data_IF_194878831113
#
_entry.id   IF_194878831113
#
_cell.length_a   1.000
_cell.length_b   1.000
_cell.length_c   1.000
_cell.angle_alpha   90.00
_cell.angle_beta   90.00
_cell.angle_gamma   90.00
#
_symmetry.space_group_name_H-M   'P 1'
#
loop_
_entity.id
_entity.type
_entity.pdbx_description
1 polymer ?
#
# COMPACT_ATOMS: atom_id res chain seq x y z
N UNK A 1 6.28 3.32 1.05
CA UNK A 1 6.22 2.52 2.77
C UNK A 1 5.86 0.77 2.30
N UNK A 2 5.97 0.42 3.29
CA UNK A 2 5.96 -1.67 3.46
C UNK A 2 4.80 -1.34 2.36
N UNK A 3 4.76 -2.75 2.07
CA UNK A 3 3.02 -3.17 1.28
C UNK A 3 2.22 -3.11 2.44
N UNK A 4 2.85 -3.95 3.77
CA UNK A 4 1.77 -4.31 4.75
C UNK A 4 1.51 -2.98 5.26
N UNK A 5 2.09 -1.86 5.31
CA UNK A 5 1.07 -0.20 5.43
C UNK A 5 0.25 0.31 4.62
N UNK A 6 0.53 -0.09 3.62
CA UNK A 6 -0.34 0.01 2.64
C UNK A 6 -1.84 -0.89 2.30
N UNK A 7 -1.83 -1.93 2.88
CA UNK A 7 -2.60 -3.01 2.49
C UNK A 7 -3.53 -2.95 4.14
N UNK A 8 -3.28 -2.27 5.04
CA UNK A 8 -3.45 -1.91 6.20
C UNK A 8 -4.41 -0.55 6.16
N UNK A 9 -3.66 0.20 5.33
CA UNK A 9 -4.36 1.85 5.24
C UNK A 9 -5.66 1.21 4.02
N UNK A 10 -6.07 0.45 3.27
CA UNK A 10 -7.12 0.48 2.72
C UNK A 10 -7.69 -0.74 3.69
N UNK A 11 -7.48 -1.63 4.00
CA UNK A 11 -8.66 -2.10 4.99
C UNK A 11 -9.18 -1.38 6.61
N UNK A 12 -8.05 -0.47 6.46
CA UNK A 12 -8.67 1.01 7.62
C UNK A 12 -9.97 1.44 7.17
N UNK A 13 -9.44 2.36 5.60
CA UNK A 13 -10.15 2.70 4.76
C UNK A 13 -11.43 2.53 5.15
N UNK A 14 -11.85 0.99 4.61
CA UNK A 14 -13.04 0.47 4.43
C UNK A 14 -13.29 -0.10 5.56
N UNK A 15 -12.89 -0.04 6.70
CA UNK A 15 -13.52 -0.52 7.92
C UNK A 15 -14.57 -0.37 8.54
N UNK A 16 -15.15 1.32 8.27
CA UNK A 16 -16.58 1.32 8.33
C UNK A 16 -17.31 1.12 7.67
N UNK A 17 -17.14 0.74 6.63
CA UNK A 17 -18.14 0.12 5.28
C UNK A 17 -18.53 -1.23 5.65
N UNK A 18 -17.47 -1.98 6.11
CA UNK A 18 -17.75 -2.96 6.14
C UNK A 18 -18.03 -3.74 7.96
N UNK A 19 -17.96 -2.28 8.63
CA UNK A 19 -18.81 -2.52 9.63
C UNK A 19 -20.40 -2.00 9.24
N UNK A 20 -20.90 -1.37 8.40
CA UNK A 20 -22.00 -0.77 8.28
C UNK A 20 -22.73 -1.78 7.59
N UNK A 21 -22.20 -2.68 6.70
CA UNK A 21 -22.32 -3.43 5.34
C UNK A 21 -21.48 -4.83 5.60
N UNK A 22 -21.52 -6.06 7.04
CA UNK A 22 -20.64 -7.12 7.00
C UNK A 22 -20.72 -8.13 5.94
N UNK A 23 -22.16 -8.34 5.04
CA UNK A 23 -22.19 -8.92 4.08
C UNK A 23 -21.02 -8.42 3.39
N UNK A 24 -20.71 -7.57 3.25
CA UNK A 24 -19.62 -7.18 1.80
C UNK A 24 -18.09 -7.00 2.41
N UNK A 25 -18.05 -7.73 4.03
CA UNK A 25 -16.87 -7.12 4.41
C UNK A 25 -15.71 -7.99 3.58
N UNK A 26 -16.24 -9.48 3.34
CA UNK A 26 -15.12 -10.45 2.34
C UNK A 26 -14.69 -9.42 1.20
N UNK A 27 -15.85 -9.24 0.48
CA UNK A 27 -15.23 -8.48 -0.83
C UNK A 27 -13.88 -7.16 -0.90
N UNK A 28 -14.86 -6.52 0.47
CA UNK A 28 -14.17 -5.10 0.81
C UNK A 28 -12.52 -5.23 0.74
N UNK A 29 -12.51 -6.70 1.80
CA UNK A 29 -11.28 -6.63 1.69
C UNK A 29 -10.38 -8.27 1.18
N UNK A 30 -10.81 -8.24 -0.01
CA UNK A 30 -10.05 -8.97 -0.70
C UNK A 30 -9.86 -7.97 -1.65
N UNK A 31 -10.12 -7.31 -1.89
CA UNK A 31 -10.05 -6.10 -3.10
C UNK A 31 -8.67 -4.71 -1.89
N UNK A 32 -9.00 -4.66 -1.24
CA UNK A 32 -8.48 -4.13 -0.08
C UNK A 32 -7.21 -4.42 -0.32
N UNK A 33 -6.52 -6.03 0.07
CA UNK A 33 -5.41 -6.62 -0.14
C UNK A 33 -4.86 -6.61 -1.58
N UNK A 34 -5.62 -6.90 -2.49
CA UNK A 34 -5.08 -6.87 -3.49
C UNK A 34 -4.69 -5.91 -4.38
N UNK A 35 -5.92 -4.82 -4.11
CA UNK A 35 -5.63 -3.40 -4.76
C UNK A 35 -3.92 -2.66 -3.82
N UNK A 36 -4.30 -2.85 -2.56
CA UNK A 36 -2.81 -2.37 -1.31
C UNK A 36 -1.76 -3.29 -1.87
N UNK A 37 -1.31 -4.03 -2.55
CA UNK A 37 -0.52 -5.03 -3.23
C UNK A 37 0.16 -4.65 -4.56
N UNK A 38 -0.93 -4.33 -5.38
CA UNK A 38 -0.52 -4.33 -6.88
C UNK A 38 -0.06 -3.53 -7.61
N UNK A 39 0.14 -2.28 -6.77
CA UNK A 39 1.27 -1.37 -7.49
C UNK A 39 2.20 -1.70 -7.75
N UNK A 40 3.28 -2.65 -6.16
CA UNK A 40 4.48 -3.07 -6.50
C UNK A 40 4.62 -4.19 -6.99
N UNK A 41 3.66 -4.57 -8.09
CA UNK A 41 4.02 -5.68 -9.06
C UNK A 41 5.21 -5.09 -10.17
N UNK A 42 5.19 -3.58 -10.25
CA UNK A 42 6.38 -3.00 -10.80
C UNK A 42 7.61 -3.06 -10.58
N UNK A 43 8.07 -3.70 -9.43
CA UNK A 43 9.39 -3.65 -8.87
C UNK A 43 10.45 -4.44 -9.49
N UNK A 44 10.55 -5.52 -10.71
CA UNK A 44 11.13 -5.83 -11.85
C UNK A 44 10.82 -5.05 -13.47
N UNK A 45 10.09 -3.80 -13.00
CA UNK A 45 10.44 -2.67 -13.80
C UNK A 45 10.60 -1.10 -13.45
N UNK A 46 10.21 -0.35 -13.77
CA UNK A 46 10.36 1.06 -13.07
C UNK A 46 9.42 1.48 -12.41
N UNK A 47 9.98 0.71 -11.05
CA UNK A 47 9.53 1.23 -9.61
C UNK A 47 8.57 2.12 -8.88
N UNK A 48 7.66 2.25 -9.01
CA UNK A 48 6.71 3.59 -8.43
C UNK A 48 6.39 4.58 -9.52
N UNK A 49 6.24 3.98 -10.74
CA UNK A 49 6.29 4.22 -12.41
C UNK A 49 4.75 3.17 -12.80
N UNK A 50 5.67 2.56 -13.35
CA UNK A 50 5.01 1.40 -14.21
C UNK A 50 3.15 1.43 -13.43
N UNK A 51 3.21 0.61 -12.49
CA UNK A 51 1.37 0.45 -11.76
C UNK A 51 1.21 1.24 -10.89
N UNK A 52 2.06 2.45 -10.83
CA UNK A 52 1.26 3.89 -9.60
C UNK A 52 1.26 4.74 -10.08
N UNK A 53 -0.22 4.77 -10.07
CA UNK A 53 -1.15 6.04 -10.66
C UNK A 53 -2.04 6.87 -9.25
N UNK A 54 -1.06 7.81 -8.62
CA UNK A 54 -1.58 8.77 -7.86
C UNK A 54 -2.28 9.56 -7.94
N UNK A 55 -2.32 10.31 -9.49
CA UNK A 55 -3.35 11.01 -9.19
C UNK A 55 -4.77 10.03 -10.31
N UNK A 56 -4.13 9.34 -11.81
CA UNK A 56 -5.33 9.07 -12.57
C UNK A 56 -5.54 7.82 -12.51
N UNK A 57 -5.69 7.28 -11.23
CA UNK A 57 -5.99 6.13 -10.47
C UNK A 57 -7.36 6.62 -9.45
N UNK A 58 -7.73 7.98 -9.56
CA UNK A 58 -8.93 8.61 -9.60
C UNK A 58 -9.95 8.23 -10.27
N UNK A 59 -9.11 8.01 -11.63
CA UNK A 59 -10.52 7.95 -12.78
C UNK A 59 -11.18 6.50 -12.32
N UNK A 60 -10.57 5.68 -12.37
CA UNK A 60 -10.94 4.17 -12.35
C UNK A 60 -11.13 4.31 -10.84
N UNK A 61 -10.96 4.67 -9.20
CA UNK A 61 -11.56 4.71 -8.58
C UNK A 61 -13.00 4.73 -7.79
N UNK A 62 -13.06 6.16 -8.64
CA UNK A 62 -14.43 6.87 -8.22
C UNK A 62 -15.00 6.12 -8.80
N UNK A 63 -15.62 5.96 -10.21
CA UNK A 63 -16.10 5.73 -11.24
C UNK A 63 -16.22 4.02 -10.68
N UNK A 64 -15.62 3.16 -10.33
CA UNK A 64 -15.97 1.71 -9.73
C UNK A 64 -16.26 2.05 -8.18
N UNK A 65 -16.16 2.99 -7.01
CA UNK A 65 -17.07 3.51 -6.02
C UNK A 65 -18.66 3.46 -6.67
N UNK A 66 -18.77 4.73 -7.25
CA UNK A 66 -20.14 5.15 -7.47
C UNK A 66 -20.96 3.58 -8.22
N UNK A 67 -20.33 3.07 -9.21
CA UNK A 67 -20.72 1.62 -9.48
C UNK A 67 -21.13 1.02 -8.48
N UNK A 68 -20.26 0.81 -7.60
CA UNK A 68 -21.07 -0.53 -6.23
C UNK A 68 -21.53 0.48 -5.31
N UNK A 69 -22.26 1.78 -5.21
CA UNK A 69 -22.47 2.44 -4.54
C UNK A 69 -24.32 2.14 -5.12
N UNK A 70 -24.47 2.31 -6.73
CA UNK A 70 -25.40 2.19 -7.32
C UNK A 70 -25.98 0.29 -7.55
N UNK A 71 -25.00 -0.28 -7.66
CA UNK A 71 -25.11 -1.93 -7.86
C UNK A 71 -24.69 -2.76 -7.06
N UNK A 72 -24.78 -2.80 -5.93
CA UNK A 72 -23.84 -3.34 -5.19
C UNK A 72 -23.90 -4.51 -4.87
N UNK A 73 -22.94 -5.49 -4.96
CA UNK A 73 -22.66 -6.69 -5.35
C UNK A 73 -20.90 -7.41 -4.62
N UNK A 74 -20.94 -7.95 -4.55
CA UNK A 74 -18.99 -9.02 -3.88
C UNK A 74 -18.70 -8.03 -5.20
N UNK A 75 -18.55 -8.85 -6.69
CA UNK A 75 -17.77 -8.10 -7.52
C UNK A 75 -17.61 -6.37 -7.47
N UNK A 76 -18.76 -5.79 -8.14
CA UNK A 76 -18.27 -4.20 -8.13
C UNK A 76 -18.07 -3.88 -6.33
N UNK A 77 -18.47 -4.12 -5.22
CA UNK A 77 -17.41 -4.05 -4.05
C UNK A 77 -15.86 -4.50 -4.53
N UNK A 78 -15.86 -5.34 -4.62
CA UNK A 78 -14.42 -6.30 -4.59
C UNK A 78 -13.54 -5.21 -5.67
N UNK A 79 -14.26 -4.92 -6.75
CA UNK A 79 -13.81 -4.04 -7.92
C UNK A 79 -13.28 -2.52 -7.33
N UNK A 80 -14.27 -1.71 -6.42
CA UNK A 80 -14.24 -0.63 -5.92
C UNK A 80 -13.07 -0.46 -5.07
N UNK A 81 -13.06 -1.27 -4.28
CA UNK A 81 -11.69 -1.12 -2.70
C UNK A 81 -10.95 -1.57 -3.36
N UNK A 82 -10.71 -2.59 -4.40
CA UNK A 82 -9.36 -2.81 -5.18
C UNK A 82 -8.39 -1.47 -6.30
N UNK A 83 -9.42 -0.49 -6.39
CA UNK A 83 -9.08 0.50 -7.43
C UNK A 83 -8.91 1.59 -6.05
N UNK A 84 -9.42 1.62 -4.79
CA UNK A 84 -9.10 2.67 -4.26
C UNK A 84 -8.28 2.11 -3.44
N UNK A 85 -7.63 1.32 -3.28
CA UNK A 85 -7.24 0.69 -2.36
C UNK A 85 -5.12 0.63 -2.81
N UNK A 86 -5.58 0.42 -4.60
CA UNK A 86 -4.31 0.68 -5.53
C UNK A 86 -3.60 2.45 -5.84
N UNK A 87 -4.88 3.12 -5.72
CA UNK A 87 -4.48 4.59 -5.68
C UNK A 87 -3.90 5.00 -4.51
N UNK A 88 -4.91 4.61 -3.34
CA UNK A 88 -4.24 5.00 -2.20
C UNK A 88 -2.87 4.65 -1.51
N UNK A 89 -2.76 3.35 -2.41
CA UNK A 89 -1.03 2.96 -2.11
C UNK A 89 -0.14 3.92 -3.15
N UNK A 90 -0.35 4.20 -4.48
CA UNK A 90 0.75 5.27 -4.97
C UNK A 90 -0.20 6.29 -4.88
N UNK A 91 -0.94 6.81 -4.08
CA UNK A 91 -1.16 8.64 -3.41
C UNK A 91 -0.20 8.46 -2.64
N UNK A 92 0.03 7.57 -1.34
CA UNK A 92 0.74 7.47 0.19
C UNK A 92 1.95 7.41 -0.23
N UNK A 93 2.03 6.83 -1.34
CA UNK A 93 3.95 7.04 -1.35
C UNK A 93 4.78 8.11 -1.70
N UNK A 94 4.01 9.21 -1.83
CA UNK A 94 4.55 10.16 -1.84
C UNK A 94 4.92 11.24 -0.48
N UNK A 95 4.50 10.53 0.70
CA UNK A 95 4.10 10.73 2.18
C UNK A 95 5.63 10.31 2.70
N UNK A 96 6.28 9.09 1.57
CA UNK A 96 7.79 8.31 2.28
C UNK A 96 8.39 9.00 1.63
N UNK A 97 9.67 8.03 1.84
CA UNK A 97 11.17 8.31 1.50
C UNK A 97 11.37 7.79 -0.77
N UNK A 98 12.49 8.03 -1.53
CA UNK A 98 12.49 7.73 -2.51
C UNK A 98 12.41 6.16 -2.62
N UNK A 99 12.34 5.53 -3.80
CA UNK A 99 12.84 4.36 -3.97
C UNK A 99 13.65 3.92 -4.35
N UNK A 100 14.98 4.57 -4.23
CA UNK A 100 16.13 3.70 -3.59
C UNK A 100 16.68 2.89 -3.00
N UNK A 101 17.49 1.61 -2.78
CA UNK A 101 17.91 1.15 -2.03
C UNK A 101 18.18 1.30 -0.56
N UNK A 102 19.10 2.17 -0.60
CA UNK A 102 19.31 3.08 0.64
C UNK A 102 18.92 4.69 0.84
N UNK A 103 17.02 4.48 0.93
CA UNK A 103 16.42 5.63 0.94
C UNK A 103 16.93 6.74 2.36
N UNK A 104 17.07 6.14 3.56
CA UNK A 104 17.98 7.16 4.44
C UNK A 104 18.58 8.19 4.25
N UNK A 105 19.87 7.89 3.04
CA UNK A 105 20.74 8.77 2.77
C UNK A 105 19.61 9.82 1.54
N UNK A 106 18.70 9.67 1.60
CA UNK A 106 17.87 10.95 0.82
C UNK A 106 18.44 11.54 -0.55
N UNK A 107 18.76 10.49 -1.38
CA UNK A 107 20.14 11.10 -2.43
C UNK A 107 18.78 11.01 -3.79
N UNK A 108 17.39 11.17 -3.49
CA UNK A 108 16.52 11.08 -4.79
C UNK A 108 15.18 11.94 -4.06
N UNK A 109 15.05 13.01 -5.49
CA UNK A 109 13.82 13.61 -5.15
C UNK A 109 12.60 13.07 -5.47
N UNK A 110 12.46 11.74 -6.13
CA UNK A 110 11.86 10.68 -6.86
C UNK A 110 10.88 10.05 -5.73
N UNK A 111 9.68 9.99 -5.57
CA UNK A 111 9.22 9.63 -4.61
C UNK A 111 7.90 8.57 -5.57
N UNK A 112 7.02 9.14 -6.26
CA UNK A 112 6.18 8.58 -6.87
C UNK A 112 5.86 9.56 -8.56
N UNK A 113 5.50 8.63 -9.97
CA UNK A 113 5.51 9.65 -10.77
C UNK A 113 4.15 10.00 -10.99
N UNK A 114 3.60 11.34 -11.46
CA UNK A 114 2.67 11.67 -11.72
C UNK A 114 2.20 11.61 -13.35
N UNK A 115 1.75 10.27 -14.03
CA UNK A 115 1.03 10.57 -15.16
C UNK A 115 0.75 11.15 -15.93
N UNK A 116 -0.44 12.25 -15.35
CA UNK A 116 -0.98 13.16 -15.88
C UNK A 116 -0.29 14.43 -16.16
N UNK A 117 0.45 14.85 -15.04
CA UNK A 117 1.90 15.91 -15.67
C UNK A 117 3.44 15.24 -15.86
N UNK A 118 3.18 14.29 -16.34
CA UNK A 118 4.89 13.40 -16.53
C UNK A 118 5.99 13.92 -15.81
N UNK A 119 5.68 14.14 -14.60
CA UNK A 119 6.60 14.19 -13.68
C UNK A 119 6.54 13.36 -12.20
N UNK A 120 7.72 13.51 -11.89
CA UNK A 120 7.92 12.79 -10.86
C UNK A 120 7.65 13.40 -9.44
N UNK A 121 6.54 13.03 -8.24
CA UNK A 121 5.98 14.03 -7.17
C UNK A 121 7.10 13.69 -6.09
N UNK A 122 7.43 14.77 -5.66
CA UNK A 122 8.74 14.76 -4.53
C UNK A 122 8.72 13.72 -3.48
N UNK A 123 9.37 13.32 -2.88
CA UNK A 123 8.65 12.68 -1.44
C UNK A 123 8.75 13.51 0.10
N UNK A 124 7.83 13.47 0.51
CA UNK A 124 7.97 14.46 1.88
C UNK A 124 8.30 13.86 3.19
N UNK A 125 9.10 12.38 2.99
CA UNK A 125 9.59 12.04 3.66
C UNK A 125 8.88 11.86 5.40
N UNK A 126 7.71 11.86 5.82
CA UNK A 126 6.84 11.76 6.42
C UNK A 126 7.51 10.48 7.45
N UNK A 127 7.45 9.57 6.66
CA UNK A 127 7.79 8.38 7.01
C UNK A 127 9.55 8.18 6.08
N UNK A 128 10.39 7.99 6.65
CA UNK A 128 11.70 7.90 5.97
C UNK A 128 12.04 7.23 4.63
N UNK A 129 11.51 5.89 5.27
CA UNK A 129 12.02 4.89 4.11
C UNK A 129 11.51 3.43 4.75
N UNK A 130 10.81 2.70 3.71
CA UNK A 130 10.08 1.17 3.56
C UNK A 130 10.86 0.90 4.82
N UNK A 131 9.91 0.47 6.24
CA UNK A 131 10.52 -0.39 7.16
C UNK A 131 11.19 0.89 8.03
N UNK A 132 10.99 2.18 7.90
CA UNK A 132 11.25 2.59 9.33
C UNK A 132 10.50 2.24 10.87
N UNK A 133 11.18 2.77 11.81
CA UNK A 133 10.37 2.53 12.81
C UNK A 133 8.62 2.93 13.08
N UNK A 134 8.96 4.25 12.48
CA UNK A 134 7.89 4.96 11.75
C UNK A 134 6.52 4.29 10.78
N UNK A 135 7.18 3.43 10.23
CA UNK A 135 6.24 2.82 9.19
C UNK A 135 5.84 1.58 9.87
N UNK A 136 6.72 0.99 10.57
CA UNK A 136 6.26 -0.19 11.38
C UNK A 136 5.23 0.29 12.13
N UNK A 137 5.38 1.01 13.01
CA UNK A 137 4.38 1.98 13.73
C UNK A 137 2.86 2.24 13.67
N UNK A 138 2.98 2.84 12.27
CA UNK A 138 1.85 3.26 11.53
C UNK A 138 0.99 1.92 10.79
N UNK A 139 1.60 0.94 10.45
CA UNK A 139 1.50 -0.36 9.88
C UNK A 139 0.31 -0.93 11.09
N UNK A 140 1.09 -1.44 12.42
CA UNK A 140 0.36 -1.94 13.25
C UNK A 140 -1.15 -0.37 13.63
N UNK A 141 -0.71 0.75 13.97
CA UNK A 141 -1.85 1.43 14.39
C UNK A 141 -2.95 1.12 13.00
N UNK A 142 -2.79 1.19 11.58
CA UNK A 142 -3.74 0.74 10.57
C UNK A 142 -4.10 -0.75 10.81
N UNK A 143 -3.62 -1.78 11.37
CA UNK A 143 -4.06 -2.38 11.56
C UNK A 143 -5.17 -2.81 12.40
N UNK A 144 -5.43 -2.24 13.73
CA UNK A 144 -6.13 -1.91 14.75
C UNK A 144 -7.33 -1.76 13.87
N UNK A 145 -8.41 -1.03 13.19
CA UNK A 145 -9.53 -1.40 12.43
C UNK A 145 -9.58 -2.53 11.84
N UNK A 146 -8.89 -3.13 11.10
CA UNK A 146 -9.04 -4.50 10.46
C UNK A 146 -9.38 -5.38 11.49
N UNK A 147 -8.43 -5.35 12.50
CA UNK A 147 -8.42 -6.40 13.81
C UNK A 147 -10.08 -6.31 14.41
N UNK A 148 -10.58 -5.00 14.16
CA UNK A 148 -11.75 -4.52 15.80
C UNK A 148 -12.93 -5.43 14.08
N UNK A 149 -12.95 -4.69 12.86
CA UNK A 149 -14.08 -5.33 12.48
C UNK A 149 -14.24 -6.47 11.71
N UNK A 150 -13.31 -6.84 11.25
CA UNK A 150 -13.32 -7.90 9.84
C UNK A 150 -13.16 -9.39 11.16
N UNK A 151 -13.82 -10.26 10.10
CA UNK A 151 -13.42 -11.61 11.15
C UNK A 151 -12.78 -12.56 9.98
N UNK A 152 -13.05 -14.13 10.44
CA UNK A 152 -12.73 -15.29 10.13
C UNK A 152 -11.09 -15.04 9.33
N UNK A 153 -11.27 -15.34 8.06
CA UNK A 153 -9.69 -15.52 7.64
C UNK A 153 -8.91 -14.01 7.27
N UNK A 154 -9.94 -13.17 7.69
CA UNK A 154 -9.46 -11.44 6.77
C UNK A 154 -8.78 -11.20 8.12
N UNK A 155 -8.79 -11.64 9.34
CA UNK A 155 -8.10 -11.14 10.87
C UNK A 155 -6.83 -11.73 10.70
N UNK A 156 -6.70 -12.82 10.17
CA UNK A 156 -4.89 -13.35 9.75
C UNK A 156 -3.95 -12.48 9.25
N UNK A 157 -4.90 -11.40 8.01
CA UNK A 157 -3.88 -10.92 7.37
C UNK A 157 -3.25 -9.52 8.18
N UNK A 158 -4.06 -8.98 9.65
CA UNK A 158 -3.60 -7.72 9.83
C UNK A 158 -2.21 -8.68 10.66
N UNK A 159 -2.98 -10.07 11.37
CA UNK A 159 -1.70 -10.30 12.25
C UNK A 159 -0.35 -11.05 12.03
N UNK A 160 -0.67 -11.74 10.71
CA UNK A 160 0.33 -12.27 9.60
C UNK A 160 1.22 -10.92 9.44
N UNK A 161 0.67 -9.90 9.18
CA UNK A 161 1.15 -8.34 8.38
C UNK A 161 1.81 -7.56 8.97
N UNK A 162 1.52 -7.56 10.49
CA UNK A 162 2.19 -7.03 12.09
C UNK A 162 3.37 -7.85 12.00
N UNK A 163 3.81 -9.31 11.98
CA UNK A 163 4.87 -10.06 12.14
C UNK A 163 5.93 -9.88 11.37
N UNK A 164 5.43 -9.50 9.68
CA UNK A 164 6.36 -9.01 8.41
C UNK A 164 6.68 -8.15 8.76
N UNK A 165 5.84 -6.60 9.32
CA UNK A 165 6.32 -5.35 9.27
C UNK A 165 7.47 -5.44 10.48
N UNK A 166 7.06 -5.88 11.66
CA UNK A 166 7.99 -5.85 12.18
C UNK A 166 9.77 -6.83 11.57
N UNK A 167 9.35 -7.66 11.54
CA UNK A 167 10.35 -8.74 11.04
C UNK A 167 11.51 -7.76 9.62
N UNK A 168 10.73 -7.35 8.72
CA UNK A 168 11.41 -6.04 7.48
C UNK A 168 11.87 -5.15 8.55
N UNK A 169 11.25 -4.59 9.54
CA UNK A 169 11.98 -3.48 9.75
C UNK A 169 13.26 -3.22 11.05
N UNK A 170 13.23 -4.70 11.36
CA UNK A 170 14.40 -5.30 12.04
C UNK A 170 15.62 -5.28 11.04
N UNK A 171 15.71 -6.33 9.81
CA UNK A 171 16.40 -6.57 9.18
C UNK A 171 16.68 -5.51 7.66
N UNK A 172 15.68 -4.17 7.49
CA UNK A 172 15.81 -3.54 6.39
C UNK A 172 17.22 -2.94 5.74
N UNK A 173 17.52 -2.42 7.25
CA UNK A 173 19.12 -1.65 6.84
C UNK A 173 20.06 -2.74 6.37
N UNK A 174 20.32 -3.68 7.19
CA UNK A 174 21.03 -4.98 6.80
C UNK A 174 20.99 -5.76 5.66
N UNK A 175 19.44 -5.57 5.11
CA UNK A 175 19.35 -6.41 3.86
C UNK A 175 20.17 -5.51 2.24
N UNK A 176 20.44 -4.30 2.74
CA UNK A 176 20.99 -3.19 1.44
C UNK A 176 22.61 -3.84 1.63
N UNK A 177 22.99 -4.18 2.83
CA UNK A 177 24.59 -4.29 3.35
C UNK A 177 24.94 -5.80 2.57
N UNK A 178 23.52 -6.52 2.65
CA UNK A 178 23.68 -8.27 1.76
C UNK A 178 23.64 -7.70 0.33
N UNK A 179 22.39 -7.35 0.00
CA UNK A 179 22.67 -6.88 -1.62
C UNK A 179 23.91 -6.02 -1.84
N UNK A 180 24.48 -4.96 -1.36
CA UNK A 180 25.49 -4.55 -1.81
C UNK A 180 27.11 -5.65 -2.12
N UNK A 181 27.06 -6.63 -1.08
CA UNK A 181 27.84 -7.92 -1.39
C UNK A 181 27.89 -9.21 -2.28
N UNK A 182 26.80 -8.86 -3.03
CA UNK A 182 26.59 -9.52 -3.86
C UNK A 182 26.49 -8.91 -5.70
N UNK A 183 26.95 -7.51 -5.52
CA UNK A 183 26.94 -7.29 -6.38
C UNK A 183 28.42 -7.01 -7.21
N UNK A 184 29.36 -7.99 -6.82
CA UNK A 184 30.77 -8.21 -7.07
C UNK A 184 30.63 -9.37 -7.88
N UNK A 185 29.90 -10.47 -8.61
CA UNK A 185 29.73 -10.72 -9.58
C UNK A 185 29.50 -10.36 -11.05
N UNK A 186 29.05 -9.27 -11.35
CA UNK A 186 29.28 -8.24 -12.47
C UNK A 186 30.93 -8.05 -12.80
#
# INVERSE_FOLDING_TARGET
MMATTHVFAALALLAPVAYAAPEFATPLAVGAVLGGLAPDFDLPLEHRRTFHFPVLGLLVAVPTTVLATVAPSSATIALASFAVAAWLHAASDAIGGGPEMDPWNGRTERAVYDHARRRWIRPQRWIRYDGAPEDAALAIGLAVPALVVYDGWVTAVPLVGIVVSLAYALVRRRLVDWTADWNWLE
#
